data_IF_245170127038
#
_entry.id   IF_245170127038
#
_cell.length_a   1.000
_cell.length_b   1.000
_cell.length_c   1.000
_cell.angle_alpha   90.00
_cell.angle_beta   90.00
_cell.angle_gamma   90.00
#
_symmetry.space_group_name_H-M   'P 1'
#
loop_
_entity.id
_entity.type
_entity.pdbx_description
1 polymer ?
#
# COMPACT_ATOMS: atom_id res chain seq x y z
N UNK A 1 -1.89 26.67 -0.40
CA UNK A 1 -2.80 26.00 -1.50
C UNK A 1 -2.35 26.17 -2.65
N UNK A 2 -2.60 24.36 -3.24
CA UNK A 2 -2.46 24.16 -4.78
C UNK A 2 -3.35 24.76 -5.45
N UNK A 3 -3.18 25.60 -6.21
CA UNK A 3 -4.05 26.27 -7.35
C UNK A 3 -3.58 24.80 -8.28
N UNK A 4 -4.69 24.01 -8.56
CA UNK A 4 -4.44 23.05 -9.46
C UNK A 4 -4.39 21.82 -10.03
N UNK A 5 -4.36 21.00 -8.11
CA UNK A 5 -4.76 20.12 -8.35
C UNK A 5 -5.58 19.20 -8.37
N UNK A 6 -6.06 19.02 -10.37
CA UNK A 6 -7.13 18.35 -10.23
C UNK A 6 -7.25 16.89 -9.89
N UNK A 7 -8.44 16.66 -9.10
CA UNK A 7 -8.83 15.55 -8.43
C UNK A 7 -9.19 14.35 -9.85
N UNK A 8 -8.41 13.15 -10.12
CA UNK A 8 -8.68 12.44 -10.91
C UNK A 8 -9.63 11.16 -10.05
N UNK A 9 -10.82 10.89 -10.96
CA UNK A 9 -11.81 10.06 -10.18
C UNK A 9 -11.71 9.12 -10.75
N UNK A 10 -11.20 7.61 -10.79
CA UNK A 10 -11.50 6.44 -11.50
C UNK A 10 -12.25 5.34 -10.83
N UNK A 11 -13.12 4.54 -11.93
CA UNK A 11 -14.03 4.04 -11.67
C UNK A 11 -13.22 2.84 -10.93
N UNK A 12 -14.04 2.12 -10.27
CA UNK A 12 -13.74 0.88 -9.48
C UNK A 12 -14.83 0.24 -8.90
N UNK A 13 -15.26 -1.19 -8.31
CA UNK A 13 -15.40 -1.95 -7.77
C UNK A 13 -14.44 -3.30 -6.83
N UNK A 14 -15.20 -2.83 -5.78
CA UNK A 14 -14.66 -4.14 -4.59
C UNK A 14 -15.72 -5.61 -5.41
N UNK A 15 -14.67 -6.60 -5.60
CA UNK A 15 -15.70 -8.07 -5.39
C UNK A 15 -15.80 -8.78 -4.72
N UNK A 16 -16.48 -9.30 -3.81
CA UNK A 16 -16.46 -9.39 -2.36
C UNK A 16 -16.51 -11.01 -2.50
N UNK A 17 -16.11 -11.85 -2.05
CA UNK A 17 -16.23 -13.34 -2.01
C UNK A 17 -15.56 -13.56 -0.43
N UNK A 18 -16.38 -15.07 -0.16
CA UNK A 18 -15.77 -15.56 0.83
C UNK A 18 -14.24 -15.83 0.55
N UNK A 19 -13.68 -15.65 2.21
CA UNK A 19 -12.43 -16.64 2.10
C UNK A 19 -12.01 -17.91 2.02
N UNK A 20 -11.24 -18.39 0.97
CA UNK A 20 -10.25 -17.88 -0.08
C UNK A 20 -11.32 -17.72 -1.15
N UNK A 21 -10.76 -16.62 -2.11
CA UNK A 21 -10.17 -15.81 -1.64
C UNK A 21 -10.01 -14.35 -1.54
N UNK A 22 -11.55 -14.30 -0.74
CA UNK A 22 -11.78 -12.86 -0.31
C UNK A 22 -11.79 -11.89 -1.04
N UNK A 23 -11.77 -10.78 -0.74
CA UNK A 23 -12.08 -9.30 -1.22
C UNK A 23 -10.84 -9.17 -2.30
N UNK A 24 -11.52 -8.31 -3.39
CA UNK A 24 -10.76 -8.30 -4.58
C UNK A 24 -11.14 -6.61 -5.70
N UNK A 25 -10.66 -6.06 -5.60
CA UNK A 25 -10.78 -4.87 -5.87
C UNK A 25 -9.90 -4.56 -7.42
N UNK A 26 -11.39 -4.09 -8.10
CA UNK A 26 -11.04 -3.82 -9.51
C UNK A 26 -10.99 -2.06 -9.88
N UNK A 27 -10.33 -1.58 -10.40
CA UNK A 27 -10.19 0.04 -10.99
C UNK A 27 -9.82 0.07 -12.23
N UNK A 28 -10.21 1.15 -12.99
CA UNK A 28 -10.33 1.25 -13.92
C UNK A 28 -11.36 0.28 -15.06
N UNK A 29 -12.39 -0.27 -14.37
CA UNK A 29 -13.54 -0.64 -14.90
C UNK A 29 -14.27 0.38 -15.59
N UNK A 30 -15.00 0.39 -16.62
CA UNK A 30 -15.51 0.60 -17.82
C UNK A 30 -17.18 0.54 -17.19
N UNK A 31 -17.58 -0.83 -16.90
CA UNK A 31 -18.62 -0.94 -16.35
C UNK A 31 -18.40 -1.93 -15.09
N UNK A 32 -18.76 -1.81 -14.15
CA UNK A 32 -18.90 -2.54 -12.91
C UNK A 32 -20.07 -3.27 -12.91
N UNK A 33 -21.04 -3.33 -13.54
CA UNK A 33 -21.88 -4.14 -13.41
C UNK A 33 -21.44 -5.27 -14.13
N UNK A 34 -21.01 -6.06 -15.60
CA UNK A 34 -19.88 -6.82 -16.12
C UNK A 34 -20.01 -7.77 -15.14
N UNK A 35 -19.24 -6.92 -13.98
CA UNK A 35 -18.85 -8.27 -13.09
C UNK A 35 -19.22 -8.65 -11.71
N UNK A 36 -20.81 -7.94 -11.98
CA UNK A 36 -21.49 -8.97 -11.39
C UNK A 36 -22.74 -10.28 -12.20
N UNK A 37 -22.40 -10.89 -12.08
CA UNK A 37 -23.56 -12.18 -12.54
C UNK A 37 -24.47 -12.69 -11.63
N UNK A 38 -26.00 -12.69 -11.47
CA UNK A 38 -27.03 -13.28 -10.52
C UNK A 38 -27.92 -13.88 -11.30
N UNK A 39 -26.98 -15.51 -11.98
CA UNK A 39 -27.72 -16.44 -12.31
C UNK A 39 -29.08 -17.05 -10.70
N UNK A 40 -29.84 -16.65 -11.10
CA UNK A 40 -31.46 -16.95 -10.95
C UNK A 40 -31.50 -18.65 -10.34
N UNK A 41 -31.09 -19.06 -11.72
CA UNK A 41 -31.59 -20.70 -11.51
C UNK A 41 -30.28 -21.67 -10.39
N UNK A 42 -29.64 -20.77 -9.47
CA UNK A 42 -29.12 -20.88 -8.34
C UNK A 42 -29.66 -20.48 -7.02
N UNK A 43 -30.97 -20.14 -6.82
CA UNK A 43 -31.36 -19.48 -5.84
C UNK A 43 -31.68 -20.61 -4.92
N UNK A 44 -31.92 -22.21 -5.26
CA UNK A 44 -32.21 -23.23 -3.95
C UNK A 44 -30.90 -22.72 -2.94
N UNK A 45 -30.13 -23.09 -4.05
CA UNK A 45 -28.27 -22.98 -3.01
C UNK A 45 -28.25 -21.48 -2.06
N UNK A 46 -29.06 -20.36 -2.67
CA UNK A 46 -28.60 -19.00 -1.39
C UNK A 46 -29.58 -19.85 -0.89
N UNK A 47 -30.85 -20.08 -1.21
CA UNK A 47 -32.13 -20.32 -0.20
C UNK A 47 -31.71 -21.65 1.28
N UNK A 48 -31.04 -22.59 0.93
CA UNK A 48 -30.29 -23.35 1.83
C UNK A 48 -29.25 -23.02 2.65
N UNK A 49 -28.09 -21.66 1.64
CA UNK A 49 -26.89 -21.27 3.01
C UNK A 49 -28.22 -20.10 3.75
N UNK A 50 -28.71 -19.50 3.63
CA UNK A 50 -29.86 -18.60 4.47
C UNK A 50 -30.48 -19.57 5.25
N UNK A 51 -30.73 -20.77 5.11
CA UNK A 51 -31.76 -21.45 5.97
C UNK A 51 -30.69 -21.71 7.37
N UNK A 52 -29.63 -22.03 6.62
CA UNK A 52 -28.29 -22.64 7.67
C UNK A 52 -27.80 -21.03 8.54
N UNK A 53 -28.37 -19.96 8.60
CA UNK A 53 -28.27 -19.01 9.47
C UNK A 53 -28.71 -18.78 10.61
N UNK A 54 -28.47 -17.85 11.58
CA UNK A 54 -28.84 -17.43 12.86
C UNK A 54 -30.10 -16.82 12.30
N UNK A 55 -31.07 -16.80 13.00
CA UNK A 55 -32.56 -16.31 12.94
C UNK A 55 -32.51 -14.86 13.06
N UNK A 56 -31.74 -13.82 13.34
CA UNK A 56 -31.47 -12.94 13.34
C UNK A 56 -30.78 -12.01 12.25
N UNK A 57 -29.87 -13.31 11.78
CA UNK A 57 -29.39 -12.82 9.62
C UNK A 57 -30.51 -13.16 9.11
N UNK A 58 -31.13 -14.54 9.26
CA UNK A 58 -31.71 -14.67 8.36
C UNK A 58 -33.78 -13.41 8.27
N UNK A 59 -33.67 -12.75 9.13
CA UNK A 59 -34.49 -11.58 9.33
C UNK A 59 -34.00 -10.66 8.35
N UNK A 60 -32.68 -10.15 8.47
CA UNK A 60 -32.01 -9.47 7.63
C UNK A 60 -32.15 -9.35 6.19
N UNK A 61 -32.02 -10.99 5.87
CA UNK A 61 -32.21 -11.08 4.36
C UNK A 61 -33.43 -11.33 4.14
N UNK A 62 -34.86 -11.36 4.73
CA UNK A 62 -36.01 -10.97 4.67
C UNK A 62 -36.01 -9.14 3.77
N UNK A 63 -35.77 -8.17 5.22
CA UNK A 63 -35.72 -7.07 4.91
C UNK A 63 -35.46 -6.25 4.10
N UNK A 64 -33.67 -6.95 3.65
CA UNK A 64 -33.15 -6.63 3.02
C UNK A 64 -33.12 -7.70 1.72
N UNK A 65 -33.80 -7.62 0.31
CA UNK A 65 -33.68 -8.65 -0.20
C UNK A 65 -32.60 -8.57 -1.39
N UNK A 66 -31.82 -7.14 -1.64
CA UNK A 66 -30.44 -7.21 -2.10
C UNK A 66 -29.67 -8.19 -1.74
N UNK A 67 -29.22 -8.56 -0.45
CA UNK A 67 -28.10 -9.51 0.55
C UNK A 67 -28.72 -10.82 -0.30
N UNK A 68 -29.54 -11.01 -0.56
CA UNK A 68 -29.87 -12.48 -1.97
C UNK A 68 -29.59 -12.22 -2.97
N UNK A 69 -29.51 -10.99 -3.65
CA UNK A 69 -28.88 -10.95 -4.74
C UNK A 69 -27.33 -10.65 -4.91
N UNK A 70 -26.54 -10.46 -3.83
CA UNK A 70 -25.30 -10.49 -3.03
C UNK A 70 -24.29 -11.77 -3.14
N UNK A 71 -25.34 -12.84 -2.56
CA UNK A 71 -25.15 -14.65 -2.48
C UNK A 71 -25.35 -14.53 -3.46
N UNK A 72 -25.91 -14.61 -4.65
CA UNK A 72 -26.12 -15.23 -5.89
C UNK A 72 -24.78 -14.44 -6.86
N UNK A 73 -24.42 -13.01 -6.65
CA UNK A 73 -23.47 -12.76 -7.36
C UNK A 73 -21.57 -13.46 -6.74
N UNK A 74 -22.48 -13.70 -5.60
CA UNK A 74 -21.05 -14.49 -4.97
C UNK A 74 -20.70 -15.83 -5.60
N UNK A 75 -21.49 -16.29 -6.00
CA UNK A 75 -21.65 -17.69 -6.43
C UNK A 75 -21.25 -17.77 -7.96
N UNK A 76 -20.67 -16.96 -8.53
CA UNK A 76 -20.28 -16.69 -10.01
C UNK A 76 -18.94 -17.04 -9.33
N UNK A 77 -18.34 -17.97 -10.72
CA UNK A 77 -16.90 -18.02 -10.57
C UNK A 77 -16.20 -16.63 -10.47
N UNK A 78 -15.43 -16.83 -9.81
CA UNK A 78 -14.25 -15.61 -9.61
C UNK A 78 -13.26 -15.56 -10.59
N UNK A 79 -12.91 -16.20 -11.13
CA UNK A 79 -11.73 -16.55 -12.39
C UNK A 79 -12.88 -16.12 -13.62
N UNK A 80 -13.98 -15.93 -13.82
CA UNK A 80 -15.22 -15.74 -14.86
C UNK A 80 -14.91 -14.12 -14.19
N UNK A 81 -15.27 -13.23 -13.08
CA UNK A 81 -15.52 -12.27 -12.68
C UNK A 81 -14.08 -11.54 -13.12
N UNK A 82 -12.75 -12.36 -12.80
CA UNK A 82 -11.55 -11.78 -13.23
C UNK A 82 -11.60 -11.15 -14.72
N UNK A 83 -11.60 -12.78 -15.59
CA UNK A 83 -11.22 -12.39 -16.83
C UNK A 83 -12.11 -11.54 -17.06
N UNK A 84 -13.52 -10.81 -16.91
CA UNK A 84 -14.32 -9.78 -17.31
C UNK A 84 -13.57 -8.57 -16.96
N UNK A 85 -12.89 -8.53 -16.01
CA UNK A 85 -12.38 -6.88 -15.48
C UNK A 85 -11.24 -7.13 -16.31
N UNK A 86 -10.78 -8.05 -16.87
CA UNK A 86 -9.36 -8.46 -17.46
C UNK A 86 -9.74 -7.90 -19.29
N UNK A 87 -10.36 -8.06 -19.14
CA UNK A 87 -11.14 -7.86 -20.47
C UNK A 87 -11.37 -6.24 -20.48
N UNK A 88 -11.95 -5.69 -19.73
CA UNK A 88 -12.08 -4.07 -19.23
C UNK A 88 -10.78 -3.70 -19.41
N UNK A 89 -9.74 -4.43 -19.27
CA UNK A 89 -7.95 -3.51 -18.90
C UNK A 89 -8.10 -3.02 -17.53
N UNK A 90 -9.25 -3.72 -16.84
CA UNK A 90 -9.31 -3.37 -15.31
C UNK A 90 -7.72 -3.70 -14.19
N UNK A 91 -7.10 -2.85 -13.79
CA UNK A 91 -6.47 -3.67 -12.53
C UNK A 91 -6.79 -3.73 -11.30
N UNK A 92 -6.53 -5.16 -10.63
CA UNK A 92 -6.93 -6.01 -9.88
C UNK A 92 -6.14 -5.78 -8.70
N UNK A 93 -6.46 -6.02 -7.85
CA UNK A 93 -6.07 -6.60 -6.47
C UNK A 93 -6.41 -6.62 -5.33
N UNK A 94 -5.41 -7.76 -4.63
CA UNK A 94 -6.31 -8.22 -3.64
C UNK A 94 -6.30 -7.13 -2.36
N UNK A 95 -7.63 -7.14 -1.74
CA UNK A 95 -7.96 -6.26 -0.97
C UNK A 95 -7.60 -6.70 0.31
N UNK A 96 -7.23 -6.04 1.72
CA UNK A 96 -7.39 -6.41 3.37
C UNK A 96 -7.41 -7.69 3.51
N UNK A 97 -6.20 -8.50 3.02
CA UNK A 97 -6.17 -10.41 2.41
C UNK A 97 -6.22 -10.72 4.32
N UNK A 98 -5.00 -10.09 5.25
CA UNK A 98 -5.10 -10.36 6.86
C UNK A 98 -6.42 -10.42 7.46
N UNK A 99 -7.27 -9.66 6.90
CA UNK A 99 -8.53 -9.63 7.59
C UNK A 99 -9.81 -10.51 7.48
N UNK A 100 -9.52 -10.78 5.89
CA UNK A 100 -10.03 -11.80 5.29
C UNK A 100 -9.73 -13.10 5.99
N UNK A 101 -8.67 -13.33 6.07
CA UNK A 101 -7.96 -14.53 6.63
C UNK A 101 -8.93 -15.25 7.94
N UNK A 102 -8.25 -13.92 8.86
CA UNK A 102 -8.66 -13.62 10.47
C UNK A 102 -10.15 -14.42 10.37
N UNK A 103 -11.13 -13.31 9.60
CA UNK A 103 -12.49 -13.68 9.81
C UNK A 103 -12.97 -14.81 9.20
N UNK A 104 -12.41 -16.06 8.60
CA UNK A 104 -12.77 -16.87 8.23
C UNK A 104 -11.75 -18.12 8.60
N UNK A 105 -11.12 -17.10 9.88
CA UNK A 105 -10.27 -18.42 10.93
C UNK A 105 -9.32 -19.34 10.12
N UNK A 106 -8.74 -18.52 9.18
CA UNK A 106 -7.60 -19.59 7.99
C UNK A 106 -6.49 -19.71 8.90
N UNK A 107 -5.43 -20.75 8.68
CA UNK A 107 -4.19 -21.33 9.49
C UNK A 107 -3.14 -20.53 8.52
N UNK A 108 -3.69 -19.80 7.18
CA UNK A 108 -2.86 -19.02 6.35
C UNK A 108 -3.53 -18.44 5.89
N UNK A 109 -2.88 -17.17 4.98
CA UNK A 109 -3.15 -16.23 3.92
C UNK A 109 -3.15 -16.43 2.80
N UNK A 110 -2.01 -17.21 2.21
CA UNK A 110 -1.82 -17.80 0.83
C UNK A 110 -2.45 -18.93 0.34
N UNK A 111 -3.35 -19.04 -0.54
CA UNK A 111 -4.24 -20.22 -0.96
C UNK A 111 -4.16 -20.91 -2.44
N UNK A 112 -3.70 -22.03 -2.56
CA UNK A 112 -3.86 -22.42 -4.25
C UNK A 112 -4.67 -21.53 -5.16
N UNK A 113 -5.86 -21.06 -4.45
CA UNK A 113 -6.64 -20.57 -5.46
C UNK A 113 -6.25 -18.89 -5.80
N UNK A 114 -5.15 -18.23 -4.56
CA UNK A 114 -4.83 -17.09 -4.68
C UNK A 114 -3.25 -17.17 -6.11
N UNK A 115 -2.49 -18.28 -6.18
CA UNK A 115 -1.18 -18.53 -6.42
C UNK A 115 -2.24 -18.87 -8.36
N UNK A 116 -2.89 -19.95 -8.45
CA UNK A 116 -3.60 -20.46 -9.93
C UNK A 116 -4.00 -18.34 -10.59
N UNK A 117 -4.24 -17.13 -9.24
CA UNK A 117 -4.97 -16.20 -10.01
C UNK A 117 -3.96 -15.59 -10.55
N UNK A 118 -2.54 -15.15 -9.59
CA UNK A 118 -1.63 -14.40 -10.07
C UNK A 118 -0.89 -15.24 -11.12
N UNK A 119 -0.71 -16.65 -11.22
CA UNK A 119 0.04 -16.59 -12.79
C UNK A 119 -0.82 -16.91 -13.71
N UNK A 120 -2.20 -16.60 -13.94
CA UNK A 120 -3.03 -16.54 -14.77
C UNK A 120 -3.11 -15.05 -15.11
N UNK A 121 -2.44 -14.36 -14.35
CA UNK A 121 -2.32 -12.72 -14.23
C UNK A 121 -3.24 -12.10 -13.92
N UNK A 122 -4.59 -12.38 -13.25
CA UNK A 122 -6.18 -11.82 -12.98
C UNK A 122 -5.91 -11.47 -11.92
N UNK A 123 -4.34 -10.83 -10.91
CA UNK A 123 -4.81 -10.50 -9.87
C UNK A 123 -2.87 -9.59 -9.84
N UNK A 124 -2.93 -8.59 -9.76
CA UNK A 124 -1.47 -7.39 -10.49
C UNK A 124 -1.44 -7.01 -9.03
N UNK A 125 -2.07 -6.50 -7.75
CA UNK A 125 -1.61 -6.18 -6.78
C UNK A 125 -2.20 -6.86 -5.15
N UNK A 126 -1.48 -6.44 -4.40
CA UNK A 126 -1.82 -7.19 -2.51
C UNK A 126 -1.74 -5.74 -1.89
N UNK A 127 -2.86 -5.50 -1.52
CA UNK A 127 -2.85 -4.45 0.13
C UNK A 127 -1.96 -5.16 0.73
N UNK A 128 -1.45 -4.30 1.31
CA UNK A 128 -0.26 -4.62 2.43
C UNK A 128 -0.43 -3.43 3.66
N UNK A 129 -1.74 -2.48 3.40
CA UNK A 129 -2.00 -1.75 4.28
C UNK A 129 -3.09 -1.29 3.95
N UNK A 130 -4.01 -1.62 5.16
CA UNK A 130 -5.82 -1.37 5.29
C UNK A 130 -5.99 -0.84 6.33
N UNK A 131 -6.09 0.64 5.96
CA UNK A 131 -6.41 1.74 7.08
C UNK A 131 -5.59 1.54 8.18
N UNK A 132 -5.50 1.11 9.26
CA UNK A 132 -4.66 1.51 10.56
C UNK A 132 -3.99 -0.22 10.72
N UNK A 133 -3.87 -0.89 9.83
CA UNK A 133 -3.64 -2.42 9.74
C UNK A 133 -1.76 -2.65 8.78
N UNK A 134 -0.96 -2.88 9.34
CA UNK A 134 -0.17 -3.38 8.00
C UNK A 134 0.06 -5.23 8.34
N UNK A 135 0.36 -5.71 7.02
CA UNK A 135 0.57 -7.19 7.26
C UNK A 135 1.70 -7.34 6.46
N UNK A 136 2.87 -7.81 7.29
CA UNK A 136 4.03 -8.26 7.14
C UNK A 136 4.31 -9.52 5.98
N UNK A 137 2.93 -10.75 6.03
CA UNK A 137 2.83 -11.74 5.17
C UNK A 137 2.45 -11.31 3.98
N UNK A 138 1.45 -9.88 3.80
CA UNK A 138 1.07 -9.90 2.62
C UNK A 138 2.33 -9.37 1.61
N UNK A 139 3.02 -8.28 2.89
CA UNK A 139 3.95 -7.67 1.96
C UNK A 139 5.32 -8.71 1.26
N UNK A 140 5.25 -9.65 2.31
CA UNK A 140 6.35 -10.56 1.69
C UNK A 140 5.50 -11.46 0.31
N UNK A 141 4.69 -12.16 0.66
CA UNK A 141 3.37 -12.25 -0.67
C UNK A 141 3.78 -11.61 -1.93
N UNK A 142 4.12 -9.97 -1.54
CA UNK A 142 3.55 -9.16 -2.81
C UNK A 142 5.40 -9.48 -3.48
N UNK A 143 6.08 -9.17 -2.66
CA UNK A 143 7.59 -9.84 -2.94
C UNK A 143 7.95 -10.68 -3.73
N UNK A 144 7.63 -12.04 -3.35
CA UNK A 144 7.70 -13.86 -3.33
C UNK A 144 6.82 -13.51 -5.00
N UNK A 145 5.83 -12.93 -5.26
CA UNK A 145 4.90 -13.08 -6.63
C UNK A 145 5.08 -11.71 -7.87
N UNK A 146 6.22 -11.34 -7.23
CA UNK A 146 5.60 -9.34 -7.85
C UNK A 146 4.85 -8.74 -8.19
N UNK A 147 3.60 -9.00 -7.04
CA UNK A 147 3.08 -7.97 -7.25
C UNK A 147 3.09 -6.49 -6.98
N UNK A 148 2.10 -5.60 -7.27
CA UNK A 148 2.04 -4.24 -7.03
C UNK A 148 1.65 -4.19 -5.36
N UNK A 149 2.72 -3.36 -4.94
CA UNK A 149 2.21 -2.88 -3.18
C UNK A 149 1.05 -1.98 -3.11
N UNK A 150 -0.34 -2.16 -2.58
CA UNK A 150 -1.13 -1.48 -2.47
C UNK A 150 -1.76 -1.05 -0.75
N UNK A 151 -1.24 0.07 -0.81
CA UNK A 151 -2.09 0.58 0.66
C UNK A 151 -3.56 1.52 0.21
N UNK A 152 -4.37 1.01 0.89
CA UNK A 152 -6.21 1.85 0.98
C UNK A 152 -6.14 2.38 2.71
N UNK A 153 -7.65 3.27 2.47
CA UNK A 153 -7.91 3.46 3.85
C UNK A 153 -9.28 2.80 4.50
N UNK A 154 -10.00 2.46 3.26
CA UNK A 154 -11.22 1.18 3.54
C UNK A 154 -11.95 1.96 4.46
N UNK A 155 -12.42 3.58 4.34
CA UNK A 155 -13.13 4.28 4.96
C UNK A 155 -14.91 4.04 4.35
N UNK A 156 -15.18 3.58 5.19
CA UNK A 156 -17.17 3.54 4.83
C UNK A 156 -17.88 4.32 5.71
N UNK A 157 -16.93 5.97 6.08
CA UNK A 157 -17.83 6.93 6.10
C UNK A 157 -16.75 8.00 5.83
N UNK A 158 -17.30 9.37 6.49
CA UNK A 158 -16.49 10.37 6.20
C UNK A 158 -14.71 10.36 6.47
N UNK A 159 -14.17 10.44 5.88
CA UNK A 159 -12.32 10.39 6.11
C UNK A 159 -11.91 11.43 6.80
N UNK A 160 -12.48 12.67 7.21
CA UNK A 160 -12.25 13.19 7.89
C UNK A 160 -12.35 13.19 9.53
N UNK A 161 -13.32 12.00 9.96
CA UNK A 161 -13.54 12.26 10.88
C UNK A 161 -12.80 10.86 11.71
N UNK A 162 -12.40 10.01 10.92
CA UNK A 162 -11.11 8.98 11.06
C UNK A 162 -9.47 9.23 11.07
N UNK A 163 -9.37 10.20 10.58
CA UNK A 163 -8.15 10.95 10.25
C UNK A 163 -7.21 12.38 10.62
N UNK A 164 -8.10 12.94 10.37
CA UNK A 164 -7.73 14.07 10.45
C UNK A 164 -7.11 14.99 12.60
N UNK A 165 -8.12 13.98 12.93
CA UNK A 165 -7.93 14.47 14.79
C UNK A 165 -6.34 13.56 15.50
N UNK A 166 -5.76 13.29 14.59
CA UNK A 166 -4.69 11.92 15.11
C UNK A 166 -3.36 12.81 15.07
N UNK A 167 -2.80 13.03 15.89
CA UNK A 167 -0.96 13.69 15.30
C UNK A 167 0.04 12.77 14.47
N UNK A 168 0.07 13.36 13.47
CA UNK A 168 0.56 11.81 12.65
C UNK A 168 -0.59 11.44 11.32
N UNK A 169 -2.18 11.69 11.53
CA UNK A 169 -2.90 10.83 11.49
C UNK A 169 -3.02 11.16 10.03
N UNK A 170 -2.35 10.74 8.73
CA UNK A 170 -3.21 10.67 7.34
C UNK A 170 -3.36 9.50 7.03
N UNK A 171 -3.90 9.78 6.66
CA UNK A 171 -4.98 7.70 5.68
C UNK A 171 -3.86 7.31 5.28
N UNK A 172 -3.99 6.23 4.91
CA UNK A 172 -3.16 5.19 4.35
C UNK A 172 -3.40 5.13 2.84
N UNK A 173 -2.25 5.59 2.05
CA UNK A 173 -2.31 6.32 0.99
C UNK A 173 -0.87 5.57 0.47
N UNK A 174 -1.23 5.41 -1.65
CA UNK A 174 -0.57 4.22 -2.41
C UNK A 174 -0.30 5.80 -2.89
N UNK A 175 1.45 6.41 -3.27
CA UNK A 175 1.97 6.92 -3.85
C UNK A 175 2.42 6.32 -5.05
N UNK A 176 2.11 6.72 -6.06
CA UNK A 176 2.15 5.82 -7.73
C UNK A 176 3.17 7.33 -8.59
N UNK A 177 4.35 6.77 -8.90
CA UNK A 177 5.42 7.41 -9.30
C UNK A 177 5.21 6.73 -10.61
N UNK A 178 4.39 8.10 -11.17
CA UNK A 178 3.68 8.00 -12.70
C UNK A 178 4.63 9.37 -13.26
N UNK A 179 4.73 9.21 -14.66
CA UNK A 179 5.20 10.13 -15.65
C UNK A 179 4.93 11.32 -15.42
N UNK A 180 3.59 11.52 -15.53
CA UNK A 180 2.62 12.51 -14.84
C UNK A 180 1.11 12.62 -14.51
N UNK A 181 0.29 13.22 -14.54
CA UNK A 181 -0.90 13.09 -13.58
C UNK A 181 -2.09 12.27 -14.49
N UNK A 182 -1.56 11.99 -15.78
CA UNK A 182 -3.16 11.11 -17.01
C UNK A 182 -3.22 10.22 -15.92
N UNK A 183 -4.54 9.90 -16.17
CA UNK A 183 -4.97 8.14 -15.86
C UNK A 183 -4.48 7.20 -16.78
N UNK A 184 -4.06 7.04 -17.54
CA UNK A 184 -3.20 6.63 -18.55
C UNK A 184 -1.58 6.14 -17.97
N UNK A 185 -1.09 6.75 -17.57
CA UNK A 185 0.02 7.18 -16.82
C UNK A 185 -0.22 6.60 -15.21
N UNK A 186 -0.56 6.97 -14.89
CA UNK A 186 -1.33 6.45 -13.64
C UNK A 186 -1.53 4.47 -13.74
N UNK A 187 -2.68 4.58 -14.01
CA UNK A 187 -2.79 2.71 -14.75
C UNK A 187 -1.28 2.32 -14.98
N UNK A 188 -0.83 2.59 -16.26
CA UNK A 188 0.66 2.07 -16.60
C UNK A 188 1.17 1.88 -15.53
N UNK A 189 1.98 3.08 -14.48
CA UNK A 189 2.40 2.83 -13.41
C UNK A 189 2.11 1.91 -12.18
N UNK A 190 0.72 2.07 -11.99
CA UNK A 190 0.11 0.59 -11.01
C UNK A 190 0.53 -0.81 -11.70
N UNK A 191 0.45 -1.18 -13.29
CA UNK A 191 0.86 -2.28 -13.61
C UNK A 191 2.18 -2.45 -13.88
N UNK A 192 3.02 -1.54 -13.73
CA UNK A 192 4.64 -1.87 -13.81
C UNK A 192 5.01 -1.84 -11.84
N UNK A 193 3.81 -2.01 -11.21
CA UNK A 193 4.40 -1.72 -9.90
C UNK A 193 5.28 -0.95 -9.11
N UNK A 194 4.97 0.60 -9.77
CA UNK A 194 5.84 1.53 -9.50
C UNK A 194 4.67 2.27 -8.25
N UNK A 195 4.73 1.71 -7.09
CA UNK A 195 4.16 2.12 -5.80
C UNK A 195 4.80 2.28 -4.79
N UNK A 196 4.84 3.13 -4.08
CA UNK A 196 5.06 3.17 -2.72
C UNK A 196 4.09 3.40 -1.52
N UNK A 197 3.57 2.81 -1.07
CA UNK A 197 2.59 3.06 0.26
C UNK A 197 3.63 4.20 1.50
N UNK A 198 2.07 4.92 1.72
CA UNK A 198 2.39 6.05 2.95
C UNK A 198 1.68 5.70 4.18
N UNK A 199 2.78 5.24 4.96
CA UNK A 199 1.47 4.87 6.33
C UNK A 199 2.14 5.09 7.77
N UNK A 200 1.42 5.84 8.34
CA UNK A 200 1.68 6.48 9.57
C UNK A 200 3.04 7.02 9.62
N UNK A 201 3.79 7.53 8.55
CA UNK A 201 4.92 8.47 8.60
C UNK A 201 6.01 7.11 8.15
N UNK A 202 5.58 6.17 7.79
CA UNK A 202 6.23 4.94 6.88
C UNK A 202 6.16 4.41 5.63
N UNK A 203 7.35 4.26 4.70
CA UNK A 203 7.37 4.10 3.56
C UNK A 203 7.47 2.48 2.96
N UNK A 204 6.17 2.07 2.31
CA UNK A 204 6.41 0.73 1.75
C UNK A 204 6.28 0.56 0.67
N UNK A 205 7.32 -0.43 0.07
CA UNK A 205 7.37 -0.60 -1.52
C UNK A 205 8.75 -1.35 -1.92
N UNK A 206 8.61 -1.67 -3.19
CA UNK A 206 10.13 -2.42 -3.65
C UNK A 206 11.26 -1.25 -3.55
N UNK A 207 12.37 -1.99 -3.57
CA UNK A 207 13.76 -1.50 -3.10
C UNK A 207 13.64 0.12 -3.88
N UNK A 208 13.68 -0.29 -5.28
CA UNK A 208 13.95 0.99 -6.59
C UNK A 208 12.61 2.03 -5.77
N UNK A 209 11.65 1.67 -6.13
CA UNK A 209 10.30 3.02 -6.09
C UNK A 209 11.03 4.00 -4.31
N UNK A 210 10.71 3.10 -3.16
CA UNK A 210 11.35 3.67 -1.94
C UNK A 210 12.16 4.81 -2.11
N UNK A 211 13.96 3.74 -2.95
CA UNK A 211 15.11 4.79 -3.18
C UNK A 211 14.74 5.78 -3.95
N UNK A 212 14.00 5.56 -5.19
CA UNK A 212 13.44 7.11 -5.81
C UNK A 212 13.13 8.18 -5.04
N UNK A 213 11.95 7.97 -4.08
CA UNK A 213 11.14 8.58 -3.28
C UNK A 213 12.45 9.31 -2.07
N UNK A 214 13.13 8.32 -1.21
CA UNK A 214 14.25 8.92 -0.59
C UNK A 214 15.51 10.12 -1.51
N UNK A 215 15.60 9.79 -2.88
CA UNK A 215 16.57 9.93 -3.43
C UNK A 215 15.60 11.93 -3.97
N UNK A 216 14.77 11.51 -4.09
CA UNK A 216 14.05 12.78 -4.28
C UNK A 216 13.56 13.85 -3.26
N UNK A 217 13.67 12.92 -2.20
CA UNK A 217 13.24 14.03 -0.86
C UNK A 217 14.54 14.39 0.10
N UNK A 218 15.72 13.54 -0.32
CA UNK A 218 16.63 14.60 0.90
C UNK A 218 17.85 14.64 -0.17
N UNK A 219 18.67 15.72 0.11
CA UNK A 219 19.88 16.16 0.01
C UNK A 219 20.86 16.31 0.71
N UNK A 220 22.29 16.42 0.35
CA UNK A 220 23.16 17.10 1.10
C UNK A 220 22.99 18.44 0.42
N UNK A 221 22.44 19.80 1.42
CA UNK A 221 22.52 21.02 0.79
C UNK A 221 24.38 21.19 1.34
N UNK A 222 24.89 20.96 2.26
CA UNK A 222 26.03 21.62 2.28
C UNK A 222 27.13 20.68 3.35
N UNK A 223 28.76 20.80 3.01
CA UNK A 223 29.61 20.20 3.43
C UNK A 223 30.98 20.25 3.94
N UNK A 224 31.03 20.40 5.27
CA UNK A 224 32.48 21.95 5.22
C UNK A 224 32.79 21.12 6.98
N UNK A 225 34.30 22.17 6.56
CA UNK A 225 35.14 21.47 8.37
C UNK A 225 34.65 22.46 8.96
N UNK A 226 34.64 22.17 10.63
CA UNK A 226 34.22 22.98 11.47
C UNK A 226 35.48 23.60 11.90
N UNK A 227 36.01 25.25 11.53
CA UNK A 227 36.69 25.81 11.61
C UNK A 227 37.88 24.76 11.13
N UNK A 228 39.43 24.89 12.09
CA UNK A 228 40.04 24.34 11.75
C UNK A 228 40.59 22.52 12.62
N UNK A 229 39.59 22.07 12.25
CA UNK A 229 39.22 21.10 13.28
C UNK A 229 38.97 19.76 11.92
N UNK A 230 38.82 18.39 12.47
CA UNK A 230 39.03 16.89 11.43
C UNK A 230 37.93 16.66 11.72
N UNK A 231 36.29 17.29 12.00
CA UNK A 231 35.18 17.76 12.28
C UNK A 231 34.55 18.20 10.82
N UNK A 232 33.88 17.00 10.16
CA UNK A 232 32.84 17.47 8.68
C UNK A 232 31.47 17.61 9.66
N UNK A 233 31.31 19.23 9.19
CA UNK A 233 29.43 19.16 9.40
C UNK A 233 28.82 19.31 7.95
N UNK A 234 27.73 18.48 7.77
CA UNK A 234 26.80 17.59 7.34
C UNK A 234 25.36 18.47 7.32
N UNK A 235 25.00 19.20 6.36
CA UNK A 235 23.26 19.60 6.06
C UNK A 235 22.54 18.88 5.44
N UNK A 236 22.06 17.81 5.80
CA UNK A 236 20.76 17.19 4.97
C UNK A 236 19.59 17.85 5.15
N UNK A 237 19.12 17.97 4.04
CA UNK A 237 17.93 18.65 3.63
C UNK A 237 17.08 17.94 3.16
N UNK A 238 15.42 18.19 3.79
CA UNK A 238 14.37 17.14 3.35
C UNK A 238 13.24 18.15 2.85
N UNK A 239 13.27 17.95 1.52
CA UNK A 239 11.98 18.89 0.83
C UNK A 239 10.14 18.36 0.78
N UNK A 240 10.13 16.54 1.40
CA UNK A 240 9.24 16.06 1.46
C UNK A 240 8.66 15.99 2.86
N UNK A 241 7.03 16.09 2.85
CA UNK A 241 6.11 15.63 3.83
C UNK A 241 6.62 14.39 4.54
N UNK A 242 7.44 13.85 4.18
CA UNK A 242 7.87 12.93 5.14
C UNK A 242 9.04 13.14 6.14
N UNK A 243 8.43 12.68 7.64
CA UNK A 243 9.60 13.17 8.56
C UNK A 243 10.62 11.51 8.34
N UNK A 244 11.86 11.96 7.76
CA UNK A 244 13.18 10.86 7.82
C UNK A 244 13.57 10.47 9.06
N UNK A 245 13.80 8.80 9.29
CA UNK A 245 14.88 8.71 10.64
C UNK A 245 15.86 7.96 9.86
N UNK A 246 16.55 8.57 9.94
CA UNK A 246 18.15 8.10 9.58
C UNK A 246 19.33 7.37 10.80
N UNK A 247 19.83 6.23 10.42
CA UNK A 247 20.87 5.30 11.11
C UNK A 247 22.25 5.44 10.04
N UNK A 248 23.25 5.75 10.70
CA UNK A 248 24.22 5.81 10.20
C UNK A 248 25.26 4.66 10.82
N UNK A 249 25.46 4.52 9.41
CA UNK A 249 26.06 2.22 9.05
C UNK A 249 27.40 2.70 10.15
N UNK A 250 27.64 1.22 10.51
CA UNK A 250 28.62 0.98 10.95
C UNK A 250 30.20 1.45 10.58
N UNK A 251 30.71 2.09 11.15
CA UNK A 251 32.46 2.94 11.11
C UNK A 251 32.20 3.89 10.86
N UNK A 252 31.29 4.73 10.61
CA UNK A 252 31.10 6.33 10.36
C UNK A 252 31.02 7.18 12.17
N UNK A 253 32.32 7.66 12.81
CA UNK A 253 31.89 8.56 14.30
C UNK A 253 30.85 9.91 13.56
N UNK A 254 29.85 9.52 14.61
CA UNK A 254 29.05 10.96 14.57
C UNK A 254 29.73 11.58 16.35
N UNK A 255 30.20 12.53 16.25
CA UNK A 255 30.38 13.54 17.09
C UNK A 255 29.32 14.42 17.61
N UNK A 256 29.01 14.31 19.10
CA UNK A 256 28.15 15.31 19.52
C UNK A 256 26.50 14.62 19.27
N UNK A 257 26.19 13.55 18.24
CA UNK A 257 24.86 13.28 17.72
C UNK A 257 24.64 11.93 17.85
N UNK A 258 23.31 11.42 18.29
CA UNK A 258 23.41 10.12 18.25
C UNK A 258 23.38 10.10 16.74
N UNK A 259 23.53 8.08 16.39
CA UNK A 259 24.04 7.43 15.78
C UNK A 259 22.63 7.42 14.74
N UNK A 260 21.69 7.50 15.31
CA UNK A 260 19.97 8.13 14.81
C UNK A 260 19.78 9.24 14.94
N UNK A 261 18.98 9.55 13.84
CA UNK A 261 18.42 11.43 13.75
C UNK A 261 17.58 11.19 12.70
N UNK A 262 16.54 12.37 12.52
CA UNK A 262 15.67 12.80 12.09
C UNK A 262 15.97 13.88 11.59
N UNK A 263 15.06 13.91 10.24
CA UNK A 263 15.34 15.14 9.33
C UNK A 263 13.97 15.35 8.87
N UNK A 264 13.18 16.49 10.06
CA UNK A 264 11.87 16.89 9.58
C UNK A 264 11.61 17.20 8.25
N UNK A 265 10.30 16.89 7.79
CA UNK A 265 9.67 17.78 6.85
C UNK A 265 10.00 19.18 6.23
N UNK A 266 10.20 19.77 5.17
CA UNK A 266 10.87 20.76 4.76
C UNK A 266 11.82 21.51 5.56
N UNK A 267 12.78 20.72 6.13
CA UNK A 267 13.98 20.95 7.78
C UNK A 267 15.23 20.60 6.94
N UNK A 268 15.89 20.95 7.53
CA UNK A 268 17.54 20.85 7.64
C UNK A 268 18.31 20.25 8.60
N UNK A 269 18.63 19.09 8.87
CA UNK A 269 19.02 18.53 10.09
C UNK A 269 21.05 18.49 9.53
N UNK A 270 21.67 18.96 10.75
CA UNK A 270 23.05 18.74 10.75
C UNK A 270 23.70 17.69 11.48
N UNK A 271 24.41 17.80 11.20
CA UNK A 271 25.37 16.40 11.86
C UNK A 271 26.67 16.50 11.78
N UNK A 272 27.48 15.94 12.79
CA UNK A 272 28.96 16.24 12.72
C UNK A 272 29.92 14.86 12.57
N UNK A 273 30.36 14.59 11.38
CA UNK A 273 31.21 13.42 11.63
C UNK A 273 32.45 13.88 11.66
N UNK A 274 33.17 13.22 13.21
CA UNK A 274 34.77 12.71 13.40
C UNK A 274 35.44 12.30 12.38
N UNK A 275 36.74 13.13 12.67
CA UNK A 275 38.33 12.12 12.22
C UNK A 275 37.89 11.91 11.04
N UNK A 276 37.45 12.87 10.03
CA UNK A 276 37.40 12.52 8.59
C UNK A 276 39.16 13.68 8.45
N UNK A 277 39.92 12.38 7.82
CA UNK A 277 40.80 13.48 7.05
C UNK A 277 40.87 12.83 5.45
N UNK A 278 40.13 12.51 5.01
CA UNK A 278 39.60 12.46 3.66
C UNK A 278 38.66 13.75 3.23
N UNK A 279 39.07 14.21 1.59
CA UNK A 279 38.60 15.21 1.24
C UNK A 279 36.98 14.52 0.71
N UNK A 280 36.41 13.50 0.83
CA UNK A 280 35.57 12.64 0.17
C UNK A 280 35.00 11.38 1.49
N UNK A 281 34.11 11.79 1.91
CA UNK A 281 33.35 11.18 2.90
C UNK A 281 32.25 10.77 1.87
N UNK A 282 32.20 9.12 2.19
CA UNK A 282 30.90 8.37 1.95
C UNK A 282 30.11 8.46 3.25
N UNK A 283 28.41 8.71 3.08
CA UNK A 283 27.95 8.83 4.48
C UNK A 283 26.74 7.55 4.00
N UNK A 284 26.54 6.51 4.79
CA UNK A 284 26.56 5.40 4.19
C UNK A 284 24.73 5.38 5.22
N UNK A 285 23.39 5.48 5.01
CA UNK A 285 22.72 5.58 6.10
C UNK A 285 21.73 4.64 6.05
N UNK A 286 20.85 3.93 7.08
CA UNK A 286 19.51 3.32 6.52
C UNK A 286 18.45 4.42 7.23
N UNK A 287 17.24 4.28 6.11
CA UNK A 287 16.27 5.09 6.57
C UNK A 287 15.60 4.54 7.37
N UNK A 288 15.26 4.17 8.25
CA UNK A 288 14.50 3.38 9.39
C UNK A 288 12.78 3.25 9.27
N UNK A 289 12.29 4.47 8.88
CA UNK A 289 11.15 4.56 8.44
C UNK A 289 10.61 4.20 6.88
N UNK A 290 11.39 3.55 6.60
CA UNK A 290 11.52 2.52 5.27
C UNK A 290 11.56 0.86 5.17
N UNK A 291 10.44 0.32 4.63
CA UNK A 291 10.73 -1.31 4.39
C UNK A 291 10.67 -1.43 2.96
N UNK A 292 11.54 -2.28 2.57
CA UNK A 292 11.76 -2.71 1.33
C UNK A 292 11.46 -4.16 1.20
N UNK A 293 11.63 -5.21 2.42
CA UNK A 293 11.20 -6.43 2.83
C UNK A 293 10.70 -6.21 4.27
N UNK A 294 9.59 -7.41 4.57
CA UNK A 294 9.30 -7.74 6.28
C UNK A 294 10.36 -7.60 6.91
N UNK A 295 10.76 -6.39 7.75
CA UNK A 295 11.74 -5.78 8.54
C UNK A 295 13.32 -5.45 8.14
N UNK A 296 13.13 -5.06 6.92
CA UNK A 296 14.30 -4.34 5.82
C UNK A 296 14.29 -3.22 5.21
N UNK A 297 15.08 -2.75 5.90
CA UNK A 297 15.33 -0.91 5.58
C UNK A 297 16.25 -0.93 4.26
N UNK A 298 15.86 0.11 3.59
CA UNK A 298 16.81 0.34 2.55
C UNK A 298 18.58 1.25 2.99
N UNK A 299 18.98 1.69 2.68
CA UNK A 299 20.57 1.66 2.48
C UNK A 299 21.59 2.95 1.60
#
# INVERSE_FOLDING_TARGET
SAEGDELIVINGTEITRKFPPGHINAVFVKDANKLINIDRSRQPEVDEYIEGLPKDLIQEYIDEPWLNDGVLAALWPIEETLMEAKNQEAFVFWNHPAWSSEEESSDKLLHEIHIDLFNQNLIHGIEVVNGIWFSDEAFQIAIDYDLTIIGTSDVHGLIDWDYLQRPNGHRSVTLILSEDKTEKSIKDALFKGRTVVWYKNILIGKNENVQEIIDASLSIKNAYFKGNTNVLLVEIENISDANFQLSVNDGQLIENNPNIFSVAPHGITKIEIGNSKSTKVNLGVDVLNAYIAPNTHPS
#
